data_IF_774662661744
#
_entry.id   IF_774662661744
#
_cell.length_a   1.000
_cell.length_b   1.000
_cell.length_c   1.000
_cell.angle_alpha   90.00
_cell.angle_beta   90.00
_cell.angle_gamma   90.00
#
_symmetry.space_group_name_H-M   'P 1'
#
loop_
_entity.id
_entity.type
_entity.pdbx_description
1 polymer ?
#
# COMPACT_ATOMS: atom_id res chain seq x y z
N UNK A 1 -17.75 -12.93 16.99
CA UNK A 1 -18.08 -11.21 17.34
C UNK A 1 -16.86 -10.68 18.52
N UNK A 2 -17.06 -10.66 19.56
CA UNK A 2 -16.09 -9.93 20.56
C UNK A 2 -14.77 -10.92 20.34
N UNK A 3 -14.36 -11.89 20.06
CA UNK A 3 -12.92 -12.06 20.15
C UNK A 3 -12.35 -11.99 18.61
N UNK A 4 -13.23 -12.24 17.60
CA UNK A 4 -12.59 -11.89 16.20
C UNK A 4 -11.53 -10.70 15.84
N UNK A 5 -12.88 -9.39 16.26
CA UNK A 5 -12.26 -8.25 15.69
C UNK A 5 -10.77 -8.28 16.70
N UNK A 6 -10.63 -8.62 17.72
CA UNK A 6 -9.12 -8.96 18.25
C UNK A 6 -8.34 -9.70 17.88
N UNK A 7 -8.54 -10.27 17.09
CA UNK A 7 -7.35 -11.16 15.95
C UNK A 7 -7.21 -10.14 14.36
N UNK A 8 -7.94 -9.76 14.02
CA UNK A 8 -7.55 -8.94 12.53
C UNK A 8 -7.01 -7.66 13.11
N UNK A 9 -7.64 -6.98 14.60
CA UNK A 9 -6.88 -5.96 15.39
C UNK A 9 -5.88 -6.77 15.98
N UNK A 10 -5.14 -7.45 15.74
CA UNK A 10 -3.78 -8.76 16.14
C UNK A 10 -2.96 -8.43 15.34
N UNK A 11 -3.04 -8.67 13.86
CA UNK A 11 -2.91 -9.08 12.68
C UNK A 11 -1.88 -6.96 12.45
N UNK A 12 -3.39 -6.51 12.45
CA UNK A 12 -3.19 -5.29 12.37
C UNK A 12 -2.42 -4.43 14.11
N UNK A 13 -2.04 -5.42 15.14
CA UNK A 13 -1.13 -5.32 15.75
C UNK A 13 -0.12 -5.66 15.67
N UNK A 14 0.37 -5.93 14.68
CA UNK A 14 1.88 -6.28 14.28
C UNK A 14 2.42 -5.50 13.02
N UNK A 15 1.54 -5.28 12.27
CA UNK A 15 1.67 -4.05 11.41
C UNK A 15 1.93 -2.59 12.78
N UNK A 16 0.72 -3.00 13.14
CA UNK A 16 0.35 -1.74 14.10
C UNK A 16 1.19 -1.69 15.37
N UNK A 17 1.83 -2.99 15.62
CA UNK A 17 2.88 -2.48 16.61
C UNK A 17 4.15 -2.11 15.60
N UNK A 18 4.58 -1.97 14.99
CA UNK A 18 5.52 -1.51 13.99
C UNK A 18 5.46 0.19 14.17
N UNK A 19 4.47 0.72 14.27
CA UNK A 19 3.81 1.89 14.46
C UNK A 19 3.32 2.28 15.99
N UNK A 20 3.18 1.34 16.79
CA UNK A 20 2.53 1.24 18.37
C UNK A 20 3.60 0.59 18.82
N UNK A 21 5.13 0.34 19.25
CA UNK A 21 5.93 -0.46 20.05
C UNK A 21 6.77 0.53 19.85
N UNK A 22 7.00 1.99 20.57
CA UNK A 22 6.04 2.24 21.59
C UNK A 22 4.46 1.96 21.46
N UNK A 23 4.29 1.40 22.44
CA UNK A 23 2.80 0.79 22.79
C UNK A 23 1.66 0.72 22.20
N UNK A 24 0.85 -0.72 21.73
CA UNK A 24 -0.28 -0.89 20.87
C UNK A 24 -1.55 -0.74 20.96
N UNK A 25 -2.69 -0.94 19.93
CA UNK A 25 -2.86 -1.60 18.67
C UNK A 25 -3.92 -0.83 17.68
N UNK A 26 -3.52 -1.60 16.35
CA UNK A 26 -4.72 -1.82 15.49
C UNK A 26 -5.62 -0.22 14.66
N UNK A 27 -6.31 -0.38 13.92
CA UNK A 27 -6.71 -1.07 12.87
C UNK A 27 -7.78 -0.89 11.90
N UNK A 28 -8.31 -0.94 10.39
CA UNK A 28 -8.59 -2.88 9.52
C UNK A 28 -8.66 -2.76 8.33
N UNK A 29 -8.98 -3.51 7.46
CA UNK A 29 -9.66 -3.51 5.74
C UNK A 29 -9.10 -2.93 4.61
N UNK A 30 -8.90 -3.39 3.49
CA UNK A 30 -8.68 -4.59 3.14
C UNK A 30 -10.30 -5.17 2.00
N UNK A 31 -10.00 -5.38 0.55
CA UNK A 31 -10.73 -6.23 0.50
C UNK A 31 -10.16 -6.94 -1.51
N UNK A 32 -10.29 -5.63 -2.65
CA UNK A 32 -10.17 -5.57 -4.15
C UNK A 32 -9.04 -6.65 -4.65
N UNK A 33 -7.86 -7.08 -4.37
CA UNK A 33 -6.63 -7.56 -4.68
C UNK A 33 -6.65 -8.82 -5.53
N UNK A 34 -7.88 -9.46 -6.00
CA UNK A 34 -7.94 -10.56 -6.19
C UNK A 34 -7.90 -10.52 -7.68
N UNK A 35 -7.90 -9.70 -8.58
CA UNK A 35 -7.97 -10.40 -10.45
C UNK A 35 -6.37 -10.02 -10.88
N UNK A 36 -5.38 -9.36 -10.13
CA UNK A 36 -4.27 -9.14 -10.12
C UNK A 36 -2.81 -10.11 -10.64
N UNK A 37 -3.31 -11.20 -9.54
CA UNK A 37 -2.15 -12.16 -9.06
C UNK A 37 -2.08 -13.48 -9.78
N UNK A 38 -2.97 -13.54 -11.22
CA UNK A 38 -3.14 -14.74 -11.75
C UNK A 38 -2.22 -14.91 -13.15
N UNK A 39 -1.29 -13.69 -12.99
CA UNK A 39 -0.05 -13.44 -14.73
C UNK A 39 0.80 -13.37 -13.98
N UNK A 40 1.80 -13.80 -12.95
CA UNK A 40 2.81 -13.42 -12.65
C UNK A 40 4.20 -14.36 -12.67
N UNK A 41 3.28 -15.78 -13.10
CA UNK A 41 4.07 -16.59 -13.07
C UNK A 41 4.60 -17.43 -14.10
N UNK A 42 5.48 -16.32 -15.13
CA UNK A 42 5.83 -17.33 -16.25
C UNK A 42 6.94 -16.13 -16.99
N UNK A 43 7.91 -16.79 -17.40
CA UNK A 43 9.32 -16.19 -17.54
C UNK A 43 9.59 -14.76 -17.75
N UNK A 44 11.21 -14.53 -18.02
CA UNK A 44 12.01 -13.52 -17.99
C UNK A 44 11.70 -12.16 -18.59
N UNK A 45 12.58 -11.14 -18.35
CA UNK A 45 12.60 -10.08 -18.59
C UNK A 45 11.90 -9.06 -19.71
N UNK A 46 11.30 -8.07 -20.17
CA UNK A 46 11.25 -7.19 -20.35
C UNK A 46 9.46 -6.84 -21.52
N UNK A 47 8.38 -7.86 -21.46
CA UNK A 47 7.21 -7.52 -21.89
C UNK A 47 6.36 -7.43 -21.41
N UNK A 48 5.60 -7.72 -21.01
CA UNK A 48 4.79 -6.92 -19.89
C UNK A 48 3.91 -5.89 -20.12
N UNK A 49 4.74 -4.64 -20.36
CA UNK A 49 4.34 -3.60 -20.08
C UNK A 49 3.55 -2.86 -21.36
N UNK A 50 3.81 -3.53 -22.32
CA UNK A 50 3.09 -3.95 -23.38
C UNK A 50 1.97 -4.09 -23.75
N UNK A 51 1.58 -5.73 -23.12
CA UNK A 51 0.35 -6.42 -23.07
C UNK A 51 -0.77 -6.04 -22.14
N UNK A 52 -0.45 -5.31 -21.22
CA UNK A 52 -1.19 -4.86 -20.23
C UNK A 52 -2.14 -3.63 -21.05
N UNK A 53 -1.65 -2.79 -21.99
CA UNK A 53 -2.08 -1.71 -23.16
C UNK A 53 -3.21 -2.19 -23.39
N UNK A 54 -2.98 -3.48 -24.08
CA UNK A 54 -4.12 -3.77 -25.11
C UNK A 54 -5.33 -4.97 -24.38
N UNK A 55 -4.52 -5.89 -23.37
CA UNK A 55 -5.54 -6.62 -22.66
C UNK A 55 -6.60 -5.64 -21.84
N UNK A 56 -6.56 -4.75 -21.22
CA UNK A 56 -7.58 -3.75 -20.68
C UNK A 56 -8.33 -3.01 -21.38
N UNK A 57 -8.42 -2.49 -22.76
CA UNK A 57 -9.12 -2.57 -23.71
C UNK A 57 -10.45 -3.27 -24.45
N UNK A 58 -10.17 -5.03 -24.35
CA UNK A 58 -10.59 -5.59 -24.36
C UNK A 58 -11.43 -6.10 -23.43
N UNK A 59 -11.08 -6.48 -22.09
CA UNK A 59 -12.09 -7.01 -20.84
C UNK A 59 -13.02 -5.94 -20.98
N UNK A 60 -12.71 -4.79 -21.35
CA UNK A 60 -13.69 -3.27 -21.30
C UNK A 60 -14.97 -3.46 -22.08
N UNK A 61 -14.98 -4.52 -23.17
CA UNK A 61 -16.05 -4.91 -24.24
C UNK A 61 -16.26 -5.57 -24.24
N UNK A 62 -16.56 -6.49 -22.90
CA UNK A 62 -17.17 -8.01 -22.71
C UNK A 62 -18.24 -8.43 -22.02
N UNK A 63 -18.90 -7.71 -21.46
CA UNK A 63 -20.32 -7.29 -21.26
C UNK A 63 -20.72 -6.39 -21.39
N UNK A 64 -22.53 -6.68 -22.20
CA UNK A 64 -23.18 -5.99 -23.64
C UNK A 64 -23.63 -5.15 -22.60
N UNK A 65 -23.85 -4.18 -23.62
CA UNK A 65 -24.42 -2.46 -22.65
C UNK A 65 -25.37 -2.15 -22.92
N UNK A 66 -26.28 -3.14 -22.54
CA UNK A 66 -28.09 -3.19 -22.62
C UNK A 66 -27.77 -3.74 -20.90
N UNK A 67 -27.37 -4.02 -20.04
CA UNK A 67 -27.55 -4.51 -18.48
C UNK A 67 -26.39 -3.82 -17.77
N UNK A 68 -25.72 -2.93 -17.58
CA UNK A 68 -25.00 -1.78 -16.75
C UNK A 68 -26.10 -0.78 -16.49
N UNK A 69 -26.86 -0.70 -17.36
CA UNK A 69 -28.23 0.46 -17.21
C UNK A 69 -28.99 0.81 -16.06
N UNK A 70 -28.95 -0.27 -15.12
CA UNK A 70 -30.02 0.09 -13.88
C UNK A 70 -29.59 -0.57 -12.35
N UNK A 71 -28.70 -1.11 -11.92
CA UNK A 71 -27.90 -1.03 -10.56
C UNK A 71 -26.69 -0.17 -10.86
N UNK A 72 -26.91 0.63 -9.44
CA UNK A 72 -25.99 1.62 -9.57
C UNK A 72 -24.61 1.34 -8.98
N UNK A 73 -23.24 1.56 -9.59
CA UNK A 73 -21.83 1.79 -9.36
C UNK A 73 -21.71 1.45 -7.52
N UNK A 74 -20.55 0.51 -7.08
CA UNK A 74 -19.79 0.36 -6.12
C UNK A 74 -20.10 1.97 -5.30
N UNK A 75 -19.85 2.71 -5.87
CA UNK A 75 -19.28 4.25 -5.39
C UNK A 75 -20.41 4.84 -5.15
N UNK A 76 -21.52 4.70 -6.00
CA UNK A 76 -22.61 5.67 -5.35
C UNK A 76 -23.99 4.59 -4.57
N UNK A 77 -23.72 3.00 -4.70
CA UNK A 77 -23.85 2.55 -2.81
C UNK A 77 -23.49 3.19 -1.97
N UNK A 78 -22.19 3.12 -2.47
CA UNK A 78 -21.37 3.48 -0.88
C UNK A 78 -22.02 5.43 -0.15
N UNK A 79 -21.73 5.97 -1.52
CA UNK A 79 -22.65 7.25 -1.42
C UNK A 79 -23.56 7.48 -0.91
N UNK A 80 -24.80 6.32 -1.46
CA UNK A 80 -26.09 6.10 -0.78
C UNK A 80 -26.33 5.58 0.45
N UNK A 81 -25.66 4.93 0.98
CA UNK A 81 -25.09 4.01 2.48
C UNK A 81 -24.48 5.40 3.49
N UNK A 82 -23.63 6.43 3.26
CA UNK A 82 -23.11 7.53 4.06
C UNK A 82 -23.43 8.85 2.90
N UNK A 83 -24.42 9.23 3.06
CA UNK A 83 -25.08 10.14 2.57
C UNK A 83 -24.79 11.93 2.55
N UNK A 84 -24.23 11.66 4.19
CA UNK A 84 -23.34 12.97 5.07
C UNK A 84 -22.19 11.89 5.84
N UNK A 85 -21.22 12.96 5.88
CA UNK A 85 -20.34 12.10 7.03
C UNK A 85 -19.39 13.13 7.51
N UNK A 86 -19.12 12.66 8.65
CA UNK A 86 -18.03 13.71 9.91
C UNK A 86 -16.24 13.40 9.17
N UNK A 87 -16.18 14.25 9.45
CA UNK A 87 -14.30 13.98 9.12
C UNK A 87 -13.93 12.92 10.35
N UNK A 88 -14.15 12.87 11.60
CA UNK A 88 -14.84 11.89 12.83
C UNK A 88 -14.76 10.58 12.60
N UNK A 89 -15.85 10.76 11.71
CA UNK A 89 -16.21 9.08 11.24
C UNK A 89 -15.83 8.32 10.50
N UNK A 90 -14.79 8.86 9.29
CA UNK A 90 -14.19 8.30 8.45
C UNK A 90 -13.14 6.96 8.51
N UNK A 91 -12.30 7.07 9.70
CA UNK A 91 -11.72 5.53 10.38
C UNK A 91 -12.99 4.25 10.72
N UNK A 92 -14.01 5.15 10.99
CA UNK A 92 -15.27 4.38 11.41
C UNK A 92 -15.62 3.78 10.44
N UNK A 93 -15.85 4.76 9.30
CA UNK A 93 -16.29 4.64 8.01
C UNK A 93 -15.89 2.91 7.30
N UNK A 94 -14.23 3.24 7.41
CA UNK A 94 -13.49 2.19 6.90
C UNK A 94 -12.89 1.34 7.63
N UNK A 95 -13.57 1.06 8.70
CA UNK A 95 -13.03 -0.37 10.00
C UNK A 95 -14.53 -0.90 9.87
N UNK A 96 -15.71 -0.46 9.88
CA UNK A 96 -17.04 -0.97 9.75
C UNK A 96 -17.66 -1.47 8.22
N UNK A 97 -17.21 -0.52 7.03
CA UNK A 97 -17.24 -1.31 5.80
C UNK A 97 -16.14 -2.18 4.55
N UNK A 98 -16.44 -3.10 4.92
CA UNK A 98 -15.32 -4.21 3.80
C UNK A 98 -15.21 -3.98 2.18
N UNK A 99 -16.25 -3.12 1.72
CA UNK A 99 -16.46 -2.92 0.42
C UNK A 99 -15.77 -1.91 -0.13
N UNK A 100 -15.77 -1.12 1.19
CA UNK A 100 -15.13 0.64 0.39
C UNK A 100 -13.70 0.46 0.08
N UNK A 101 -13.11 -0.74 1.07
CA UNK A 101 -11.20 -0.70 0.04
C UNK A 101 -10.80 -0.65 -1.55
N UNK A 102 -11.33 -1.27 -2.70
CA UNK A 102 -11.89 -1.59 -4.18
C UNK A 102 -12.03 0.10 -4.29
N UNK A 103 -12.47 0.89 -3.85
CA UNK A 103 -12.91 2.57 -3.83
C UNK A 103 -12.42 3.53 -3.16
N UNK A 104 -11.83 2.94 -2.29
CA UNK A 104 -11.44 4.03 -1.25
C UNK A 104 -10.57 5.37 -2.10
N UNK A 105 -9.57 5.25 -2.89
CA UNK A 105 -9.30 6.66 -3.17
C UNK A 105 -10.79 7.27 -3.90
N UNK A 106 -11.76 6.56 -4.58
CA UNK A 106 -12.72 7.41 -5.20
C UNK A 106 -14.06 7.97 -3.98
N UNK A 107 -14.14 7.01 -3.62
CA UNK A 107 -15.34 7.36 -2.15
C UNK A 107 -14.40 8.71 -1.13
N UNK A 108 -13.12 8.99 -1.02
CA UNK A 108 -12.39 9.97 -0.04
C UNK A 108 -12.24 11.32 -1.64
N UNK A 109 -12.62 10.77 -2.32
CA UNK A 109 -12.59 11.80 -3.71
C UNK A 109 -14.09 12.36 -3.79
N UNK A 110 -15.16 11.86 -3.81
CA UNK A 110 -16.17 11.53 -3.91
C UNK A 110 -16.78 12.90 -2.38
N UNK A 111 -16.66 12.43 -0.89
CA UNK A 111 -16.62 13.29 -0.13
C UNK A 111 -15.70 14.73 -0.36
N UNK A 112 -14.64 14.86 -0.66
CA UNK A 112 -14.13 16.01 -0.98
C UNK A 112 -14.89 16.96 -2.29
N UNK A 113 -15.94 16.06 -3.25
CA UNK A 113 -16.34 17.06 -4.19
C UNK A 113 -17.51 17.51 -3.44
N UNK A 114 -18.25 16.45 -2.33
CA UNK A 114 -19.69 17.34 -1.99
C UNK A 114 -19.58 18.02 -1.11
N UNK A 115 -18.16 18.00 -0.27
CA UNK A 115 -17.64 19.50 0.98
C UNK A 115 -17.82 18.84 2.24
N UNK A 116 -18.00 17.53 2.51
CA UNK A 116 -18.33 16.59 3.63
C UNK A 116 -16.98 16.94 4.65
N UNK A 117 -15.78 16.81 3.60
CA UNK A 117 -14.04 16.59 4.07
C UNK A 117 -13.34 17.88 2.76
N UNK A 118 -12.71 18.39 3.72
CA UNK A 118 -11.47 19.55 2.49
C UNK A 118 -10.26 18.35 2.53
N UNK A 119 -9.92 18.96 1.55
CA UNK A 119 -8.26 17.97 0.31
C UNK A 119 -7.06 18.58 1.51
N UNK A 120 -7.31 19.31 2.63
CA UNK A 120 -6.16 19.63 3.49
C UNK A 120 -6.44 19.59 5.05
N UNK A 121 -7.54 19.22 5.30
CA UNK A 121 -8.34 18.66 6.86
C UNK A 121 -7.53 17.79 7.88
N UNK A 122 -7.60 17.79 8.85
CA UNK A 122 -6.69 16.27 9.28
C UNK A 122 -7.70 15.69 9.68
N UNK A 123 -7.85 14.43 8.96
CA UNK A 123 -8.64 13.20 9.26
C UNK A 123 -7.67 12.44 10.40
N UNK A 124 -6.78 12.15 10.48
CA UNK A 124 -5.78 11.47 11.57
C UNK A 124 -4.70 11.84 11.78
N UNK A 125 -4.53 12.20 13.62
CA UNK A 125 -3.13 12.49 13.53
C UNK A 125 -2.41 11.10 14.02
N UNK A 126 -1.20 10.17 12.99
CA UNK A 126 -0.55 9.18 13.38
C UNK A 126 1.07 9.81 13.94
N UNK A 127 0.92 8.93 15.03
CA UNK A 127 2.01 9.21 15.88
C UNK A 127 3.86 9.37 15.58
N UNK A 128 3.95 9.07 14.42
CA UNK A 128 4.96 9.16 13.77
C UNK A 128 5.06 9.63 11.96
N UNK A 129 3.69 9.59 11.59
CA UNK A 129 3.60 10.60 10.55
C UNK A 129 2.96 12.08 10.60
N UNK A 130 2.70 12.06 11.65
CA UNK A 130 2.11 13.32 12.36
C UNK A 130 0.53 13.60 11.90
N UNK A 131 0.31 14.66 11.31
CA UNK A 131 -1.60 15.27 10.81
C UNK A 131 -1.58 14.83 9.60
N UNK A 132 -2.21 13.59 9.21
CA UNK A 132 -2.11 13.43 7.85
C UNK A 132 -3.84 14.14 7.75
N UNK A 133 -3.82 14.59 6.36
CA UNK A 133 -5.17 15.45 5.99
C UNK A 133 -5.51 14.27 5.25
N UNK A 134 -6.97 14.64 4.50
CA UNK A 134 -7.52 13.85 3.62
C UNK A 134 -7.32 13.53 2.04
N UNK A 135 -6.03 14.35 1.78
CA UNK A 135 -5.42 14.22 0.39
C UNK A 135 -4.62 13.09 0.87
N UNK A 136 -3.38 13.43 2.23
CA UNK A 136 -2.43 12.27 2.59
C UNK A 136 -3.40 10.96 2.49
N UNK A 137 -4.29 10.82 3.64
CA UNK A 137 -5.13 9.39 3.78
C UNK A 137 -5.58 8.69 2.92
N UNK A 138 -5.79 9.71 1.54
CA UNK A 138 -6.42 8.85 0.15
C UNK A 138 -4.93 8.35 0.08
N UNK A 139 -3.59 8.70 -0.47
CA UNK A 139 -2.51 7.85 -1.04
C UNK A 139 -2.09 6.62 0.14
N UNK A 140 -2.05 7.45 1.20
CA UNK A 140 -1.51 6.59 2.13
C UNK A 140 -2.05 4.92 2.49
N UNK A 141 -3.80 4.74 2.10
CA UNK A 141 -4.54 4.06 2.28
C UNK A 141 -5.03 3.12 1.04
N UNK A 142 -4.90 4.16 -0.30
CA UNK A 142 -5.04 3.21 -1.48
C UNK A 142 -4.89 1.71 -1.66
N UNK A 143 -3.31 1.59 -1.51
CA UNK A 143 -3.35 0.04 -1.62
C UNK A 143 -3.49 -0.47 -2.84
N UNK A 144 -2.21 0.39 -3.63
CA UNK A 144 -1.64 0.50 -5.14
C UNK A 144 -3.05 0.90 -6.40
N UNK A 145 -4.33 1.07 -5.53
CA UNK A 145 -5.60 1.57 -6.35
C UNK A 145 -5.37 3.71 -7.05
N UNK A 146 -4.23 4.72 -6.32
CA UNK A 146 -4.05 5.00 -6.57
C UNK A 146 -3.36 5.42 -8.09
N UNK A 147 -4.02 6.69 -8.75
CA UNK A 147 -3.92 6.81 -9.87
C UNK A 147 -3.56 8.53 -10.27
N UNK A 148 -3.22 8.83 -11.39
CA UNK A 148 -2.87 9.74 -12.25
C UNK A 148 -4.16 10.86 -11.91
N UNK A 149 -4.89 10.39 -12.35
CA UNK A 149 -6.62 10.83 -12.80
C UNK A 149 -6.95 11.20 -10.74
N UNK A 150 -6.36 10.54 -10.14
CA UNK A 150 -6.55 10.61 -8.50
C UNK A 150 -5.73 11.98 -8.04
N UNK A 151 -4.73 11.75 -8.74
CA UNK A 151 -3.59 12.88 -8.06
C UNK A 151 -4.06 14.15 -8.76
N UNK A 152 -4.21 14.19 -9.94
CA UNK A 152 -4.71 15.58 -10.88
C UNK A 152 -6.08 15.99 -10.01
N UNK A 153 -7.20 14.93 -9.86
CA UNK A 153 -8.27 15.10 -8.61
C UNK A 153 -8.45 15.98 -7.54
N UNK A 154 -7.23 15.41 -6.97
CA UNK A 154 -6.83 15.98 -5.75
C UNK A 154 -6.02 17.43 -5.71
N UNK A 155 -5.50 17.47 -6.76
CA UNK A 155 -5.19 19.22 -7.15
C UNK A 155 -6.07 20.35 -7.65
N UNK A 156 -7.22 19.53 -8.64
CA UNK A 156 -8.09 20.39 -8.52
C UNK A 156 -9.36 20.72 -7.77
N UNK A 157 -9.41 19.73 -6.65
CA UNK A 157 -9.92 19.80 -5.31
C UNK A 157 -9.30 20.87 -4.24
N UNK A 158 -8.23 21.30 -4.42
CA UNK A 158 -7.17 22.19 -3.59
C UNK A 158 -6.40 21.57 -2.92
N UNK A 159 -5.80 20.56 -3.01
CA UNK A 159 -4.71 19.84 -2.25
C UNK A 159 -3.56 20.39 -2.21
N UNK A 160 -2.95 20.79 -0.85
CA UNK A 160 -1.29 21.24 -0.99
C UNK A 160 -0.72 19.92 -0.77
N UNK A 161 0.00 19.14 -2.41
CA UNK A 161 0.40 18.27 -2.37
C UNK A 161 2.03 18.91 -2.78
N UNK A 162 2.35 18.75 -1.50
CA UNK A 162 4.65 19.39 -1.59
C UNK A 162 5.21 18.56 -0.95
N UNK A 163 6.47 18.88 -0.84
CA UNK A 163 7.83 18.42 -0.84
C UNK A 163 8.17 17.79 0.84
N UNK A 164 7.29 18.30 1.73
CA UNK A 164 7.70 18.37 2.74
C UNK A 164 7.69 17.20 3.96
N UNK A 165 8.15 16.88 4.74
CA UNK A 165 8.90 15.52 5.37
C UNK A 165 7.99 14.59 5.34
N UNK A 166 6.50 15.13 5.74
CA UNK A 166 5.03 14.23 6.16
C UNK A 166 4.73 13.90 4.50
N UNK A 167 4.98 14.97 3.47
CA UNK A 167 4.61 13.95 2.03
C UNK A 167 5.86 13.28 1.74
N UNK A 168 6.87 13.71 1.93
CA UNK A 168 7.66 12.34 1.62
C UNK A 168 7.76 11.15 2.41
N UNK A 169 7.05 11.06 3.71
CA UNK A 169 6.92 10.16 3.59
C UNK A 169 5.72 8.72 3.70
N UNK A 170 4.52 9.73 3.05
CA UNK A 170 3.32 9.49 2.24
C UNK A 170 3.51 9.22 0.80
N UNK A 171 4.41 9.83 0.41
CA UNK A 171 4.80 9.16 -1.10
C UNK A 171 5.88 8.18 -1.20
N UNK A 172 6.78 7.41 -0.30
CA UNK A 172 7.44 6.59 0.01
C UNK A 172 6.84 5.12 0.23
N UNK A 173 5.48 5.80 0.44
CA UNK A 173 4.08 4.52 0.66
C UNK A 173 3.50 3.82 -0.92
N UNK A 174 3.80 4.87 -1.71
CA UNK A 174 2.93 5.03 -3.23
C UNK A 174 3.91 4.09 -4.15
N UNK A 175 3.00 2.99 -5.20
CA UNK A 175 3.82 2.19 -5.82
C UNK A 175 3.42 2.37 -6.94
N UNK A 176 2.96 3.43 -7.65
CA UNK A 176 2.97 3.72 -8.85
C UNK A 176 3.78 4.82 -9.70
N UNK A 177 5.06 4.13 -10.22
CA UNK A 177 5.88 5.43 -10.34
C UNK A 177 5.28 6.42 -11.28
N UNK A 178 4.35 6.38 -12.32
CA UNK A 178 4.11 7.73 -12.94
C UNK A 178 3.47 8.68 -11.79
N UNK A 179 3.21 8.22 -10.73
CA UNK A 179 2.11 9.23 -9.92
C UNK A 179 3.47 9.69 -8.95
N UNK A 180 4.72 9.05 -8.53
CA UNK A 180 6.13 9.17 -8.50
C UNK A 180 6.16 10.67 -9.20
N UNK A 181 6.62 9.78 -10.26
CA UNK A 181 7.37 10.75 -11.19
C UNK A 181 6.69 12.51 -11.10
N UNK A 182 5.41 12.37 -11.68
CA UNK A 182 4.43 13.35 -11.20
C UNK A 182 4.02 14.48 -9.81
N UNK A 183 4.33 13.35 -8.94
CA UNK A 183 4.39 14.11 -7.80
C UNK A 183 6.10 15.03 -7.43
N UNK A 184 6.93 14.17 -7.49
CA UNK A 184 8.94 14.47 -7.23
C UNK A 184 8.91 15.79 -8.41
N UNK A 185 8.24 16.01 -9.21
CA UNK A 185 8.24 17.29 -10.30
C UNK A 185 7.14 18.45 -9.73
N UNK A 186 5.95 18.07 -9.47
CA UNK A 186 5.33 18.67 -8.38
C UNK A 186 5.21 19.62 -7.75
N UNK A 187 5.86 18.98 -6.89
CA UNK A 187 7.04 19.20 -5.37
C UNK A 187 8.34 19.80 -5.71
N UNK A 188 8.80 20.18 -6.71
CA UNK A 188 9.81 20.54 -7.15
C UNK A 188 11.16 19.77 -6.73
N UNK A 189 11.14 18.23 -6.24
CA UNK A 189 12.47 18.18 -5.57
C UNK A 189 13.92 17.59 -6.56
N UNK A 190 14.71 17.70 -5.94
CA UNK A 190 15.93 17.32 -6.29
C UNK A 190 16.57 16.74 -5.51
N UNK A 191 17.96 16.09 -5.85
CA UNK A 191 18.97 14.77 -5.23
C UNK A 191 19.27 15.12 -3.94
N UNK A 192 19.03 16.64 -3.47
CA UNK A 192 18.83 16.70 -1.99
C UNK A 192 18.23 16.02 -1.32
N UNK A 193 17.01 15.40 -1.28
CA UNK A 193 16.20 14.19 -0.55
C UNK A 193 16.17 13.04 -0.79
N UNK A 194 17.37 11.88 -1.82
CA UNK A 194 17.55 11.02 -2.31
C UNK A 194 17.69 10.02 -1.35
N UNK A 195 18.70 10.48 -0.42
CA UNK A 195 19.39 9.89 0.81
C UNK A 195 17.98 9.59 1.56
N UNK A 196 16.89 10.39 1.91
CA UNK A 196 16.04 10.06 2.97
C UNK A 196 14.87 9.35 2.06
N UNK A 197 14.73 10.01 0.97
CA UNK A 197 13.32 9.03 0.43
C UNK A 197 13.86 7.87 -0.16
N UNK A 198 15.12 7.58 0.17
CA UNK A 198 15.67 5.71 0.06
C UNK A 198 16.13 5.18 0.73
N UNK A 199 16.08 5.59 2.53
CA UNK A 199 15.93 5.23 3.83
C UNK A 199 14.63 4.97 4.04
N UNK A 200 13.80 5.94 3.47
CA UNK A 200 12.34 5.89 3.80
C UNK A 200 11.35 4.59 2.72
N UNK A 201 12.37 4.32 1.41
CA UNK A 201 12.02 3.36 0.31
C UNK A 201 12.21 1.82 1.24
N UNK A 202 13.63 1.94 2.31
CA UNK A 202 13.72 0.74 2.97
C UNK A 202 12.98 0.46 3.79
N UNK A 203 12.50 1.26 4.76
CA UNK A 203 11.42 1.74 6.00
C UNK A 203 9.98 0.80 5.33
N UNK A 204 9.67 1.22 4.21
CA UNK A 204 8.19 0.55 3.57
C UNK A 204 8.35 -0.42 2.79
N UNK A 205 9.79 -0.93 2.16
CA UNK A 205 9.65 -1.97 1.25
C UNK A 205 9.38 -1.67 -0.04
N UNK A 206 9.56 -0.31 -0.30
CA UNK A 206 8.78 0.24 -1.81
C UNK A 206 9.58 0.40 -2.49
N UNK A 207 9.73 -0.96 -3.19
CA UNK A 207 11.01 -1.35 -4.61
C UNK A 207 10.42 -0.31 -5.97
N UNK A 208 9.12 0.71 -6.18
CA UNK A 208 8.83 1.41 -6.91
C UNK A 208 9.57 2.95 -6.70
N UNK A 209 9.42 3.08 -5.63
CA UNK A 209 10.57 4.54 -5.00
C UNK A 209 11.81 4.53 -5.20
N UNK A 210 12.34 3.07 -4.44
CA UNK A 210 13.69 2.79 -4.73
C UNK A 210 14.64 2.62 -6.35
N UNK A 211 13.86 1.97 -7.08
CA UNK A 211 14.29 1.48 -8.53
C UNK A 211 13.71 3.10 -9.34
N UNK A 212 13.06 3.87 -8.87
CA UNK A 212 12.68 5.33 -9.65
C UNK A 212 13.72 6.26 -9.41
N UNK A 213 14.54 6.16 -8.42
CA UNK A 213 15.12 7.19 -7.46
C UNK A 213 16.69 6.51 -8.21
N UNK A 214 17.34 5.37 -8.51
CA UNK A 214 18.12 4.69 -9.06
C UNK A 214 18.49 5.13 -10.55
N UNK A 215 17.18 4.08 -11.22
CA UNK A 215 16.97 4.29 -12.62
C UNK A 215 16.58 5.52 -13.56
N UNK A 216 15.59 6.54 -12.89
CA UNK A 216 15.40 7.28 -13.66
C UNK A 216 15.72 8.42 -13.10
N UNK A 217 16.32 8.81 -12.08
CA UNK A 217 16.65 10.08 -11.16
C UNK A 217 18.43 10.03 -10.84
N UNK A 218 19.06 8.86 -11.31
CA UNK A 218 20.53 8.64 -11.57
C UNK A 218 20.98 8.53 -10.12
N UNK A 219 20.29 7.70 -9.09
CA UNK A 219 20.73 7.46 -7.54
C UNK A 219 21.87 7.06 -7.03
N UNK A 220 22.04 5.99 -8.37
CA UNK A 220 23.67 5.26 -8.33
C UNK A 220 24.32 6.20 -8.25
N UNK A 221 24.64 7.70 -8.82
CA UNK A 221 25.84 8.85 -8.83
C UNK A 221 25.69 9.14 -7.27
N UNK A 222 24.87 9.00 -6.42
CA UNK A 222 25.05 9.66 -5.53
C UNK A 222 25.43 8.63 -4.16
N UNK A 223 26.31 8.95 -3.45
CA UNK A 223 27.10 7.68 -2.21
C UNK A 223 25.88 7.73 -1.89
N UNK A 224 25.18 6.52 -1.52
CA UNK A 224 23.68 6.63 -0.74
C UNK A 224 23.71 5.56 0.23
N UNK A 225 24.42 6.28 1.74
CA UNK A 225 24.45 5.40 2.66
C UNK A 225 22.81 5.02 3.61
N UNK A 226 22.84 3.81 3.74
CA UNK A 226 21.39 3.88 4.32
C UNK A 226 22.07 3.57 5.87
N UNK A 227 20.98 4.91 6.52
CA UNK A 227 21.01 4.29 7.98
C UNK A 227 21.61 3.19 9.12
N UNK A 228 22.44 2.82 9.48
CA UNK A 228 22.82 1.50 10.17
C UNK A 228 21.12 1.26 10.87
N UNK A 229 20.67 1.92 11.77
CA UNK A 229 19.45 1.66 12.36
C UNK A 229 18.51 1.27 11.64
N UNK A 230 18.24 1.58 10.11
CA UNK A 230 17.16 1.32 9.38
C UNK A 230 17.23 0.09 9.02
N UNK A 231 18.82 -0.38 8.34
CA UNK A 231 19.33 -1.46 8.09
C UNK A 231 19.02 -2.71 9.44
N UNK A 232 19.76 -2.59 10.59
CA UNK A 232 19.42 -3.03 11.48
C UNK A 232 17.72 -3.65 11.84
N UNK A 233 17.00 -2.43 12.01
CA UNK A 233 15.63 -2.47 11.98
C UNK A 233 14.85 -3.21 10.81
N UNK A 234 15.43 -3.36 9.47
CA UNK A 234 14.38 -3.62 8.20
C UNK A 234 14.57 -5.26 8.69
N UNK A 235 16.02 -5.88 8.55
CA UNK A 235 16.75 -7.00 8.95
C UNK A 235 16.03 -7.64 9.66
N UNK A 236 15.83 -7.51 11.16
CA UNK A 236 15.13 -7.94 12.08
C UNK A 236 13.62 -7.68 11.68
N UNK A 237 13.11 -7.10 11.38
CA UNK A 237 11.72 -7.05 10.31
C UNK A 237 10.92 -8.12 9.24
N UNK A 238 12.45 -8.38 8.42
CA UNK A 238 12.43 -9.65 7.40
C UNK A 238 12.49 -10.68 8.32
N UNK A 239 13.84 -11.39 9.33
CA UNK A 239 13.78 -11.69 10.34
C UNK A 239 12.50 -12.72 10.51
N UNK A 240 12.38 -11.74 11.52
CA UNK A 240 10.61 -11.78 12.29
C UNK A 240 9.52 -12.37 11.73
N UNK A 241 9.53 -12.00 9.88
CA UNK A 241 8.22 -12.10 9.55
C UNK A 241 8.50 -13.65 8.84
N UNK A 242 9.91 -14.00 8.52
CA UNK A 242 9.90 -15.44 8.30
C UNK A 242 9.71 -16.48 9.52
N UNK A 243 10.25 -15.93 10.61
CA UNK A 243 10.23 -17.01 11.37
C UNK A 243 8.58 -17.07 12.34
N UNK A 244 7.93 -16.40 11.82
CA UNK A 244 5.94 -16.60 12.11
C UNK A 244 5.31 -16.69 11.07
N UNK A 245 5.67 -17.56 9.10
CA UNK A 245 5.17 -17.28 8.76
C UNK A 245 4.03 -18.46 8.93
N UNK A 246 4.53 -19.28 9.73
CA UNK A 246 3.06 -20.37 9.56
C UNK A 246 2.29 -19.84 11.12
N UNK A 247 2.54 -18.93 11.73
CA UNK A 247 1.63 -18.18 12.78
C UNK A 247 0.27 -17.28 12.08
N UNK A 248 1.17 -16.80 10.91
CA UNK A 248 0.50 -16.00 9.95
C UNK A 248 -1.14 -16.81 8.95
N UNK A 249 -0.29 -17.99 8.85
CA UNK A 249 -0.97 -18.63 8.15
C UNK A 249 -2.51 -19.33 9.11
N UNK A 250 -2.27 -19.88 10.14
CA UNK A 250 -2.80 -20.43 11.74
C UNK A 250 -4.19 -19.31 11.35
N UNK A 251 -3.72 -17.96 11.86
CA UNK A 251 -4.53 -17.13 11.76
C UNK A 251 -5.41 -16.79 10.72
N UNK A 252 -5.00 -16.78 9.58
CA UNK A 252 -5.62 -16.88 8.34
C UNK A 252 -6.87 -17.93 8.25
N UNK A 253 -6.23 -18.65 8.37
CA UNK A 253 -7.03 -20.42 8.25
C UNK A 253 -8.29 -19.97 9.49
N UNK A 254 -8.44 -19.53 10.73
CA UNK A 254 -9.38 -19.13 11.40
C UNK A 254 -10.17 -18.04 11.25
N UNK A 255 -9.68 -17.20 10.44
CA UNK A 255 -10.52 -16.19 9.99
C UNK A 255 -12.06 -16.40 9.17
N UNK A 256 -13.18 -16.16 10.08
CA UNK A 256 -14.48 -16.30 9.07
C UNK A 256 -14.62 -15.53 7.88
N UNK A 257 -15.06 -16.23 6.68
CA UNK A 257 -15.38 -16.21 5.52
C UNK A 257 -15.27 -14.59 4.90
N UNK A 258 -16.40 -14.47 5.52
CA UNK A 258 -16.42 -12.68 5.52
C UNK A 258 -15.32 -11.44 5.47
N UNK A 259 -14.70 -11.90 6.71
CA UNK A 259 -13.30 -11.17 6.67
C UNK A 259 -12.26 -12.41 6.67
N UNK A 260 -12.56 -13.55 5.53
CA UNK A 260 -11.19 -14.18 5.16
C UNK A 260 -10.86 -13.23 4.39
N UNK A 261 -11.39 -12.78 3.15
CA UNK A 261 -10.11 -11.58 2.15
C UNK A 261 -9.52 -10.44 2.85
N UNK A 262 -10.71 -9.86 3.77
CA UNK A 262 -9.57 -8.77 4.59
C UNK A 262 -8.61 -9.43 5.03
N UNK A 263 -8.56 -10.15 5.74
CA UNK A 263 -7.67 -10.70 6.86
C UNK A 263 -5.98 -11.29 5.49
N UNK A 264 -6.65 -11.63 4.63
CA UNK A 264 -5.78 -12.32 3.16
C UNK A 264 -5.26 -10.58 2.26
N UNK A 265 -5.64 -9.58 2.28
CA UNK A 265 -5.27 -8.83 1.56
C UNK A 265 -4.41 -7.66 2.73
N UNK A 266 -4.50 -7.84 3.95
CA UNK A 266 -3.59 -7.17 4.98
C UNK A 266 -2.43 -8.02 5.40
N UNK A 267 -2.25 -9.48 5.40
CA UNK A 267 -1.31 -9.77 5.00
C UNK A 267 -0.11 -9.86 4.37
N UNK A 268 -1.25 -10.13 2.51
CA UNK A 268 -0.73 -10.23 1.19
C UNK A 268 0.17 -8.65 1.25
N UNK A 269 -0.27 -7.41 1.94
CA UNK A 269 0.61 -5.96 1.92
C UNK A 269 1.46 -6.44 2.47
N UNK A 270 1.24 -6.35 3.70
CA UNK A 270 2.73 -6.63 4.81
C UNK A 270 3.84 -7.81 4.23
N UNK A 271 3.49 -8.84 3.65
CA UNK A 271 4.03 -9.66 3.06
C UNK A 271 5.55 -8.62 1.85
N UNK A 272 4.24 -7.89 1.12
CA UNK A 272 4.66 -7.30 0.07
C UNK A 272 6.08 -6.45 0.57
N UNK A 273 5.71 -5.69 1.71
CA UNK A 273 6.45 -4.77 2.23
C UNK A 273 7.92 -5.32 2.44
N UNK A 274 7.42 -6.72 3.15
CA UNK A 274 9.09 -7.58 4.07
C UNK A 274 9.56 -8.24 2.89
N UNK A 275 8.77 -8.38 1.46
CA UNK A 275 9.80 -8.98 0.41
C UNK A 275 10.29 -8.00 -0.62
N UNK A 276 10.12 -6.80 -0.37
CA UNK A 276 10.80 -5.31 -0.69
C UNK A 276 11.85 -4.77 0.00
N UNK A 277 12.15 -5.16 1.18
CA UNK A 277 13.16 -4.76 2.19
C UNK A 277 13.79 -5.78 2.43
N UNK A 278 13.75 -7.24 2.03
CA UNK A 278 14.60 -8.34 2.09
C UNK A 278 14.74 -8.65 0.73
N UNK A 279 14.69 -8.05 -0.29
CA UNK A 279 15.03 -7.47 -1.66
C UNK A 279 16.09 -6.00 -1.18
N UNK A 280 15.98 -5.12 -1.02
CA UNK A 280 16.38 -4.24 -0.69
C UNK A 280 17.62 -4.31 -0.42
N UNK A 281 17.77 -4.79 1.11
CA UNK A 281 19.04 -5.53 1.96
C UNK A 281 19.80 -6.05 1.05
N UNK A 282 19.62 -7.12 0.53
CA UNK A 282 20.99 -7.60 -0.30
C UNK A 282 21.64 -6.72 -1.08
N UNK A 283 21.60 -5.23 -1.77
CA UNK A 283 22.07 -4.66 -1.99
C UNK A 283 22.89 -4.23 -0.96
N UNK A 284 22.90 -3.79 0.39
CA UNK A 284 23.15 -3.40 1.15
C UNK A 284 24.30 -3.96 2.08
N UNK A 285 24.67 -5.54 1.73
CA UNK A 285 25.52 -6.39 2.65
C UNK A 285 26.66 -7.17 1.47
N UNK A 286 27.70 -6.62 2.30
CA UNK A 286 28.79 -7.29 2.19
C UNK A 286 29.24 -8.58 2.57
N UNK A 287 28.40 -9.08 3.83
CA UNK A 287 28.21 -10.36 4.39
C UNK A 287 27.90 -11.58 3.78
N UNK A 288 28.06 -12.73 3.44
CA UNK A 288 28.03 -13.21 2.56
C UNK A 288 27.35 -14.63 3.29
N UNK A 289 26.92 -14.52 4.38
CA UNK A 289 25.74 -15.17 4.96
C UNK A 289 24.56 -14.50 5.48
N UNK A 290 24.66 -12.82 5.89
CA UNK A 290 23.33 -12.49 5.85
C UNK A 290 22.80 -12.35 4.50
N UNK A 291 23.58 -12.26 3.49
CA UNK A 291 22.97 -12.37 2.01
C UNK A 291 22.43 -13.77 1.56
N UNK A 292 22.78 -14.83 1.84
CA UNK A 292 22.29 -15.73 1.77
C UNK A 292 21.04 -16.46 2.57
N UNK A 293 20.62 -15.60 3.77
CA UNK A 293 19.80 -15.55 4.86
C UNK A 293 18.64 -14.28 4.55
N UNK A 294 18.97 -13.53 3.75
CA UNK A 294 17.88 -12.18 3.06
C UNK A 294 17.16 -13.15 1.39
N UNK A 295 18.01 -13.99 0.56
CA UNK A 295 17.25 -14.38 -0.27
C UNK A 295 16.65 -15.78 0.05
N UNK A 296 17.19 -16.48 1.44
CA UNK A 296 16.15 -17.39 1.63
C UNK A 296 14.81 -16.92 2.51
N UNK A 297 15.37 -15.86 2.86
CA UNK A 297 14.24 -14.95 3.43
C UNK A 297 12.87 -14.35 2.42
N UNK A 298 13.79 -13.94 1.17
CA UNK A 298 12.51 -13.33 0.41
C UNK A 298 12.09 -14.26 -0.49
N UNK A 299 12.71 -15.82 -1.04
CA UNK A 299 12.26 -16.97 -1.47
C UNK A 299 10.76 -17.45 -0.77
N UNK A 300 10.92 -17.58 0.99
CA UNK A 300 9.71 -17.81 1.96
C UNK A 300 8.98 -16.69 1.48
N UNK A 301 8.93 -15.63 1.92
CA UNK A 301 7.93 -14.61 1.79
C UNK A 301 7.69 -14.58 -0.17
N UNK A 302 7.96 -14.98 -0.44
CA UNK A 302 7.68 -14.62 -2.31
C UNK A 302 6.57 -16.18 -2.38
N UNK A 303 7.22 -17.00 -2.09
CA UNK A 303 6.44 -18.18 -1.92
C UNK A 303 5.41 -18.28 -1.10
N UNK A 304 4.93 -17.74 0.13
CA UNK A 304 4.11 -17.26 0.99
C UNK A 304 2.78 -16.39 -0.16
N UNK A 305 3.67 -15.66 -0.79
CA UNK A 305 2.60 -14.10 -1.06
C UNK A 305 1.97 -15.54 -2.47
N UNK A 306 2.61 -16.18 -2.90
CA UNK A 306 2.13 -17.08 -4.15
C UNK A 306 0.75 -18.06 -3.45
N UNK A 307 1.42 -18.63 -2.55
CA UNK A 307 0.10 -19.31 -2.06
C UNK A 307 -0.89 -18.76 -1.54
N UNK A 308 -0.74 -17.36 -0.83
CA UNK A 308 -2.17 -16.62 -0.69
C UNK A 308 -3.41 -16.36 -1.60
N UNK A 309 -2.31 -16.20 -3.07
CA UNK A 309 -3.42 -15.74 -4.25
C UNK A 309 -3.77 -16.95 -4.68
N UNK A 310 -3.36 -18.02 -4.34
CA UNK A 310 -4.06 -19.42 -5.06
C UNK A 310 -5.06 -20.51 -3.99
N UNK A 311 -4.88 -19.58 -3.20
CA UNK A 311 -5.76 -20.60 -1.53
C UNK A 311 -7.27 -19.77 -1.98
N UNK A 312 -7.73 -19.25 -3.08
CA UNK A 312 -9.06 -18.41 -3.53
C UNK A 312 -10.10 -19.72 -3.94
N UNK A 313 -9.90 -20.88 -3.69
CA UNK A 313 -10.75 -21.55 -4.49
C UNK A 313 -12.51 -22.40 -3.70
#
# INVERSE_FOLDING_TARGET
>A
MRLFLGVVLALAAVIGAWLFTMETPSGELATAEKEVLAKAVADDKQDVNVQIKEQVQAEAANKTDAQRLTEPSALEQALLRYPNVAVEDIQTIFAEDPELIGIRPDFMLALMERGDIAPNQVVVSAPRMGPLTGSMFVIANARNSFTVEHFDKLLSLGADINGSETWRTVMAMENNSTVLDKWYQHASLGPEVHEELYNKALAFGNLAMHDYLLDDKGGATVDLEIEPMNKAMASGMVRGTVENLDELEAQLAESTEVNSEVARAEVAHFLTMRHGQAIMLQEFTDDEQELEELKESTQKIADKLLQLSQGSN
#
